data_IF_710088003716
#
_entry.id   IF_710088003716
#
_cell.length_a   1.000
_cell.length_b   1.000
_cell.length_c   1.000
_cell.angle_alpha   90.00
_cell.angle_beta   90.00
_cell.angle_gamma   90.00
#
_symmetry.space_group_name_H-M   'P 1'
#
loop_
_entity.id
_entity.type
_entity.pdbx_description
1 polymer ?
#
# COMPACT_ATOMS: atom_id res chain seq x y z
N UNK A 1 -7.43 -19.60 16.28
CA UNK A 1 -8.00 -19.56 15.48
C UNK A 1 -7.02 -20.46 14.36
N UNK A 2 -7.70 -21.36 14.08
CA UNK A 2 -7.24 -22.25 12.42
C UNK A 2 -6.88 -21.89 11.65
N UNK A 3 -6.05 -22.21 10.86
CA UNK A 3 -5.59 -21.75 9.55
C UNK A 3 -6.48 -22.11 8.77
N UNK A 4 -7.09 -22.83 8.74
CA UNK A 4 -8.28 -23.08 8.14
C UNK A 4 -9.19 -22.18 8.26
N UNK A 5 -9.88 -21.63 9.27
CA UNK A 5 -10.62 -20.21 9.42
C UNK A 5 -10.06 -19.28 8.49
N UNK A 6 -8.88 -18.68 9.21
CA UNK A 6 -8.47 -17.76 8.50
C UNK A 6 -8.26 -17.81 7.04
N UNK A 7 -8.04 -18.65 6.20
CA UNK A 7 -8.30 -19.05 4.62
C UNK A 7 -9.21 -18.93 4.29
N UNK A 8 -10.63 -19.16 5.24
CA UNK A 8 -12.11 -18.92 4.54
C UNK A 8 -12.47 -17.75 4.72
N UNK A 9 -12.16 -16.84 5.61
CA UNK A 9 -12.32 -15.38 6.25
C UNK A 9 -11.49 -14.67 4.97
N UNK A 10 -10.44 -14.91 4.68
CA UNK A 10 -9.92 -14.23 3.07
C UNK A 10 -9.88 -14.79 1.81
N UNK A 11 -10.99 -16.21 1.76
CA UNK A 11 -11.73 -15.85 0.41
C UNK A 11 -12.48 -15.26 -0.07
N UNK A 12 -13.68 -15.05 1.59
CA UNK A 12 -14.48 -14.49 1.84
C UNK A 12 -14.54 -13.01 1.21
N UNK A 13 -13.41 -12.41 2.59
CA UNK A 13 -13.31 -11.32 2.14
C UNK A 13 -12.94 -10.60 0.77
N UNK A 14 -11.83 -11.86 0.02
CA UNK A 14 -11.47 -11.15 -1.41
C UNK A 14 -12.80 -11.05 -2.13
N UNK A 15 -13.61 -12.35 -2.16
CA UNK A 15 -14.94 -12.56 -3.05
C UNK A 15 -15.82 -11.47 -2.82
N UNK A 16 -15.87 -10.95 -1.42
CA UNK A 16 -16.81 -9.84 -1.37
C UNK A 16 -16.77 -8.22 -2.02
N UNK A 17 -15.04 -8.20 -1.86
CA UNK A 17 -14.17 -7.19 -2.08
C UNK A 17 -14.62 -6.22 -3.71
N UNK A 18 -14.48 -8.26 -4.39
CA UNK A 18 -14.28 -8.42 -5.99
C UNK A 18 -15.65 -7.75 -6.20
N UNK A 19 -17.45 -8.38 -6.18
CA UNK A 19 -18.16 -7.91 -5.90
C UNK A 19 -18.55 -6.47 -5.91
N UNK A 20 -18.12 -5.77 -5.27
CA UNK A 20 -17.94 -4.07 -4.92
C UNK A 20 -17.18 -3.15 -6.39
N UNK A 21 -16.33 -4.46 -6.97
CA UNK A 21 -15.50 -3.68 -7.72
C UNK A 21 -16.17 -3.70 -9.16
N UNK A 22 -16.35 -2.74 -10.51
CA UNK A 22 -16.64 -3.35 -11.65
C UNK A 22 -16.34 -3.97 -12.37
N UNK A 23 -17.19 -4.52 -12.80
CA UNK A 23 -16.73 -5.99 -14.12
C UNK A 23 -15.47 -5.29 -15.27
N UNK A 24 -14.45 -5.72 -15.04
CA UNK A 24 -13.62 -5.41 -16.18
C UNK A 24 -14.18 -4.98 -17.84
N UNK A 25 -15.37 -6.25 -17.76
CA UNK A 25 -16.43 -5.25 -19.14
C UNK A 25 -17.10 -4.22 -18.99
N UNK A 26 -17.40 -4.06 -17.88
CA UNK A 26 -18.86 -2.90 -18.15
C UNK A 26 -17.63 -1.75 -18.53
N UNK A 27 -19.19 -0.78 -19.06
CA UNK A 27 -19.46 0.20 -19.96
C UNK A 27 -18.17 1.75 -19.73
N UNK A 28 -17.99 2.27 -20.96
CA UNK A 28 -17.39 2.97 -20.25
C UNK A 28 -17.76 4.33 -18.71
N UNK A 29 -18.57 4.29 -18.42
CA UNK A 29 -18.73 4.90 -17.07
C UNK A 29 -17.96 4.67 -16.25
N UNK A 30 -17.29 3.24 -16.11
CA UNK A 30 -16.19 2.67 -14.92
C UNK A 30 -15.15 2.85 -15.39
N UNK A 31 -14.86 3.62 -16.50
CA UNK A 31 -13.35 3.94 -16.96
C UNK A 31 -12.63 4.83 -15.56
N UNK A 32 -13.32 6.30 -14.97
CA UNK A 32 -13.06 7.10 -14.67
C UNK A 32 -13.01 6.71 -13.08
N UNK A 33 -13.46 5.76 -12.89
CA UNK A 33 -13.91 5.07 -11.16
C UNK A 33 -12.25 4.32 -11.04
N UNK A 34 -11.98 3.00 -11.83
CA UNK A 34 -10.76 2.49 -12.24
C UNK A 34 -9.54 3.45 -12.48
N UNK A 35 -9.60 4.74 -13.00
CA UNK A 35 -8.41 5.66 -13.38
C UNK A 35 -8.61 6.08 -11.53
N UNK A 36 -9.30 6.37 -10.76
CA UNK A 36 -9.39 6.65 -9.45
C UNK A 36 -8.50 5.85 -8.72
N UNK A 37 -9.09 4.79 -8.68
CA UNK A 37 -8.91 3.83 -7.85
C UNK A 37 -7.45 2.96 -8.15
N UNK A 38 -6.97 3.87 -9.27
CA UNK A 38 -5.08 3.25 -9.82
C UNK A 38 -4.69 3.77 -8.82
N UNK A 39 -4.79 5.57 -9.14
CA UNK A 39 -4.24 6.44 -8.73
C UNK A 39 -4.42 6.48 -7.25
N UNK A 40 -5.56 6.38 -6.77
CA UNK A 40 -4.75 5.81 -5.38
C UNK A 40 -4.22 4.71 -4.77
N UNK A 41 -3.88 3.31 -5.51
CA UNK A 41 -3.26 2.10 -5.11
C UNK A 41 -2.12 2.86 -5.79
N UNK A 42 -1.85 3.75 -6.28
CA UNK A 42 -0.22 3.58 -6.75
C UNK A 42 0.56 5.04 -5.93
N UNK A 43 -0.42 6.10 -5.14
CA UNK A 43 0.15 7.03 -4.19
C UNK A 43 0.59 6.12 -3.13
N UNK A 44 0.66 5.19 -2.92
CA UNK A 44 1.04 4.46 -2.22
C UNK A 44 3.09 3.70 -2.14
N UNK A 45 3.05 4.10 -3.76
CA UNK A 45 4.21 3.50 -4.19
C UNK A 45 5.73 4.30 -3.59
N UNK A 46 6.40 3.65 -3.52
CA UNK A 46 8.25 4.09 -3.16
C UNK A 46 8.67 5.22 -4.39
N UNK A 47 8.17 4.86 -5.30
CA UNK A 47 8.41 5.40 -6.47
C UNK A 47 7.91 7.05 -6.00
N UNK A 48 6.49 7.17 -5.78
CA UNK A 48 5.75 8.27 -5.42
C UNK A 48 6.71 9.10 -4.03
N UNK A 49 6.81 8.32 -3.43
CA UNK A 49 6.39 8.83 -1.70
C UNK A 49 7.89 9.47 -1.61
N UNK A 50 9.19 8.53 -2.12
CA UNK A 50 10.40 8.51 -1.89
C UNK A 50 11.00 10.40 -2.25
N UNK A 51 10.29 10.82 -3.57
CA UNK A 51 10.71 12.07 -4.19
C UNK A 51 9.89 12.61 -3.33
N UNK A 52 8.48 12.89 -2.61
CA UNK A 52 7.52 13.94 -2.56
C UNK A 52 8.82 14.02 -0.96
N UNK A 53 9.06 13.10 -0.17
CA UNK A 53 9.70 12.97 1.21
C UNK A 53 11.18 13.88 0.83
N UNK A 54 11.57 13.62 0.04
CA UNK A 54 12.79 14.49 -0.36
C UNK A 54 12.46 16.14 -0.93
N UNK A 55 11.27 16.21 -1.64
CA UNK A 55 10.75 17.78 -1.83
C UNK A 55 10.66 18.22 -0.42
N UNK A 56 9.73 17.33 0.39
CA UNK A 56 9.70 18.50 1.51
C UNK A 56 11.03 18.32 2.15
N UNK A 57 11.90 17.21 2.67
CA UNK A 57 13.23 17.55 3.29
C UNK A 57 13.72 18.95 2.64
N UNK A 58 14.04 19.40 1.51
CA UNK A 58 14.78 20.09 0.52
C UNK A 58 14.08 21.50 1.43
N UNK A 59 12.51 21.88 1.69
CA UNK A 59 11.80 22.71 1.30
C UNK A 59 12.37 23.34 2.89
N UNK A 60 11.99 22.05 4.06
CA UNK A 60 12.50 22.30 5.32
C UNK A 60 13.77 23.12 5.89
N UNK A 61 14.67 23.14 4.83
CA UNK A 61 16.21 23.00 4.94
C UNK A 61 16.54 21.85 5.68
N UNK A 62 17.99 21.22 5.06
CA UNK A 62 18.16 20.19 5.48
C UNK A 62 18.60 19.71 7.60
N UNK A 63 18.57 21.10 8.25
CA UNK A 63 18.68 20.88 9.45
C UNK A 63 17.14 20.91 9.89
N UNK A 64 16.37 21.38 9.59
CA UNK A 64 15.31 21.48 10.66
C UNK A 64 14.58 19.74 10.61
N UNK A 65 13.94 19.57 9.06
CA UNK A 65 13.56 18.10 9.40
C UNK A 65 12.43 18.10 9.88
N UNK A 66 11.79 19.12 10.43
CA UNK A 66 10.84 18.97 11.39
C UNK A 66 9.08 18.04 10.63
N UNK A 67 8.91 18.09 9.71
CA UNK A 67 7.68 17.10 8.86
C UNK A 67 8.50 16.48 8.40
N UNK A 68 9.20 16.74 7.53
CA UNK A 68 9.98 15.43 6.55
C UNK A 68 10.67 13.86 7.10
N UNK A 69 11.28 14.58 8.56
CA UNK A 69 11.84 13.86 9.66
C UNK A 69 10.99 12.43 10.10
N UNK A 70 10.07 12.60 10.34
CA UNK A 70 8.90 11.74 11.12
C UNK A 70 8.13 10.99 10.09
N UNK A 71 7.78 11.70 9.36
CA UNK A 71 7.41 10.77 7.88
C UNK A 71 8.25 10.65 7.24
N UNK A 72 9.74 10.32 7.25
CA UNK A 72 10.29 9.60 6.16
C UNK A 72 11.24 8.09 7.53
N UNK A 73 11.17 8.22 8.82
CA UNK A 73 11.06 7.54 9.67
C UNK A 73 9.53 6.57 9.74
N UNK A 74 8.99 6.72 9.88
CA UNK A 74 7.24 6.38 8.90
C UNK A 74 7.46 5.10 8.26
N UNK A 75 7.91 5.85 6.87
CA UNK A 75 7.60 5.08 6.09
C UNK A 75 8.94 3.93 5.71
N UNK A 76 10.41 4.07 6.60
CA UNK A 76 11.61 3.69 6.62
C UNK A 76 10.66 2.46 7.51
N UNK A 77 10.86 2.63 8.64
CA UNK A 77 9.48 1.48 9.65
C UNK A 77 8.75 0.70 9.10
N UNK A 78 8.07 1.47 8.45
CA UNK A 78 6.71 0.76 7.47
C UNK A 78 7.45 -0.13 6.40
N UNK A 79 8.05 0.03 5.90
CA UNK A 79 8.98 -0.62 4.78
C UNK A 79 9.51 -1.96 5.30
N UNK A 80 10.06 -1.77 6.57
CA UNK A 80 11.24 -2.73 7.66
C UNK A 80 10.09 -3.79 7.78
N UNK A 81 9.15 -3.47 8.71
CA UNK A 81 7.89 -3.99 9.52
C UNK A 81 7.49 -5.11 8.66
N UNK A 82 6.89 -3.91 7.21
CA UNK A 82 6.13 -5.14 5.86
C UNK A 82 7.00 -6.28 5.65
N UNK A 83 7.96 -5.93 5.50
CA UNK A 83 9.01 -6.91 4.76
C UNK A 83 9.82 -7.96 5.78
N UNK A 84 9.94 -7.66 6.79
CA UNK A 84 9.78 -8.98 7.49
C UNK A 84 8.85 -9.57 7.90
N UNK A 85 7.33 -9.07 7.44
CA UNK A 85 6.18 -9.75 8.01
C UNK A 85 5.97 -10.57 6.57
N UNK A 86 5.68 -10.16 5.84
CA UNK A 86 5.93 -10.74 4.55
C UNK A 86 6.69 -11.97 4.62
N UNK A 87 8.22 -11.98 4.47
CA UNK A 87 8.62 -13.11 4.80
C UNK A 87 8.47 -14.20 6.28
N UNK A 88 7.64 -13.68 7.11
CA UNK A 88 7.22 -14.39 7.76
C UNK A 88 5.98 -15.01 7.63
N UNK A 89 5.06 -14.68 7.07
CA UNK A 89 3.62 -15.21 6.88
C UNK A 89 4.08 -16.04 5.29
N UNK A 90 4.89 -15.89 4.52
CA UNK A 90 4.81 -15.95 3.14
C UNK A 90 3.13 -16.24 2.36
N UNK A 91 2.34 -15.70 2.52
CA UNK A 91 1.44 -15.31 1.65
C UNK A 91 1.53 -15.27 0.03
N UNK A 92 1.40 -16.50 -0.63
CA UNK A 92 1.27 -16.15 -1.94
C UNK A 92 0.23 -15.44 -2.40
N UNK A 93 0.83 -14.20 -3.93
CA UNK A 93 -0.36 -13.56 -4.44
C UNK A 93 -1.09 -13.98 -5.26
N UNK A 94 -2.69 -14.07 -5.18
CA UNK A 94 -3.69 -14.57 -6.22
C UNK A 94 -3.30 -14.44 -7.43
N UNK A 95 -3.14 -15.50 -8.22
CA UNK A 95 -3.05 -15.70 -10.03
C UNK A 95 -4.15 -14.24 -10.65
N UNK A 96 -3.52 -13.49 -11.14
CA UNK A 96 -4.39 -12.39 -12.22
C UNK A 96 -3.94 -11.22 -12.81
N UNK A 97 -4.08 -10.65 -13.34
CA UNK A 97 -3.29 -9.50 -14.45
C UNK A 97 -2.70 -8.50 -13.87
N UNK A 98 -3.55 -8.07 -12.56
CA UNK A 98 -3.17 -7.48 -11.64
C UNK A 98 -2.34 -8.28 -10.64
N UNK A 99 -0.62 -7.07 -10.63
CA UNK A 99 -0.18 -7.54 -9.98
C UNK A 99 1.29 -8.32 -10.68
N UNK A 100 1.34 -9.12 -12.06
CA UNK A 100 1.72 -9.12 -12.74
C UNK A 100 3.42 -8.87 -12.37
N UNK A 101 3.72 -7.64 -12.88
CA UNK A 101 5.05 -7.03 -12.33
C UNK A 101 5.24 -6.75 -11.25
N UNK A 102 4.74 -7.45 -10.07
CA UNK A 102 4.97 -7.34 -8.79
C UNK A 102 5.63 -8.66 -8.88
N UNK A 103 5.13 -9.61 -9.23
CA UNK A 103 5.20 -11.53 -8.35
C UNK A 103 6.63 -11.74 -8.88
N UNK A 104 7.68 -11.18 -9.72
CA UNK A 104 9.03 -10.59 -9.56
C UNK A 104 9.85 -10.67 -8.68
N UNK A 105 9.03 -9.51 -8.58
CA UNK A 105 10.11 -8.47 -7.24
C UNK A 105 9.83 -8.46 -6.15
N UNK A 106 8.32 -8.71 -5.72
CA UNK A 106 7.62 -9.12 -4.50
C UNK A 106 6.88 -10.57 -4.83
N UNK A 107 7.21 -11.34 -4.29
CA UNK A 107 6.46 -13.05 -4.40
C UNK A 107 5.21 -12.67 -3.27
N UNK A 108 5.39 -11.99 -2.34
CA UNK A 108 4.54 -12.03 -0.78
C UNK A 108 2.76 -10.74 -0.80
N UNK A 109 1.92 -11.48 -1.04
CA UNK A 109 1.11 -10.53 -0.69
C UNK A 109 0.50 -9.98 0.17
N UNK A 110 0.86 -10.43 1.56
CA UNK A 110 0.43 -9.75 3.15
C UNK A 110 1.87 -9.41 3.44
N UNK A 111 1.76 -8.77 4.58
CA UNK A 111 1.30 -7.64 4.68
C UNK A 111 1.09 -6.55 3.24
N UNK A 112 -0.01 -5.52 2.89
CA UNK A 112 0.30 -4.75 1.70
C UNK A 112 1.26 -3.88 2.34
N UNK A 113 2.18 -3.82 1.43
CA UNK A 113 3.00 -2.60 1.50
C UNK A 113 2.64 -0.95 1.41
N UNK A 114 2.23 -0.84 0.49
CA UNK A 114 1.27 0.53 0.20
C UNK A 114 0.40 0.68 1.24
N UNK A 115 -0.25 0.17 1.78
CA UNK A 115 -1.48 0.17 2.46
C UNK A 115 -0.51 0.45 4.12
N UNK A 116 0.34 -0.42 4.10
CA UNK A 116 1.29 -0.11 5.98
C UNK A 116 2.21 1.49 5.68
N UNK A 117 2.48 1.92 4.47
CA UNK A 117 3.39 2.90 4.11
C UNK A 117 2.23 4.29 4.12
N UNK A 118 1.09 4.00 3.34
CA UNK A 118 -0.03 5.49 3.58
C UNK A 118 -0.28 5.01 4.84
N UNK A 119 -0.79 4.17 5.60
CA UNK A 119 -1.17 4.36 6.90
C UNK A 119 -0.41 4.81 8.04
N UNK A 120 0.95 4.44 8.29
CA UNK A 120 1.63 5.09 8.89
C UNK A 120 2.26 6.39 8.49
N UNK A 121 2.33 6.87 7.42
CA UNK A 121 2.71 8.21 7.25
C UNK A 121 1.45 9.02 7.79
N UNK A 122 -0.08 8.49 7.40
CA UNK A 122 -1.30 9.46 7.47
C UNK A 122 -0.83 9.29 9.00
N UNK A 123 -0.96 8.41 9.93
CA UNK A 123 -1.09 8.32 11.82
C UNK A 123 -0.43 9.30 11.96
N UNK A 124 1.22 9.17 11.43
CA UNK A 124 2.38 10.73 11.89
C UNK A 124 1.94 11.83 11.40
N UNK A 125 1.28 12.01 10.35
CA UNK A 125 0.63 13.54 9.70
C UNK A 125 -0.10 13.76 10.46
N UNK A 126 -1.24 13.16 10.99
CA UNK A 126 -2.49 13.27 12.05
C UNK A 126 -1.87 13.63 13.30
N UNK A 127 -1.08 12.97 14.18
CA UNK A 127 -0.60 13.09 15.01
C UNK A 127 0.49 14.48 15.42
N UNK A 128 1.00 14.64 14.08
CA UNK A 128 1.73 15.93 14.16
C UNK A 128 1.07 17.60 13.57
N UNK A 129 -0.49 17.32 13.88
CA UNK A 129 -1.59 18.28 13.06
C UNK A 129 -1.31 18.91 11.93
N UNK A 130 -0.80 17.93 10.82
CA UNK A 130 -0.77 18.41 9.45
C UNK A 130 -1.89 17.64 8.64
#
# INVERSE_FOLDING_TARGET
>A
LSLEVLRRLDARGTAWLRGLLPDPGASRASRPVRAALAVIAHSGDSVVLVPVLGLLWWREGFAAGAVALPLAAAFLLSVLLTTLLKYAVRRSRPRGDWGAMYRKTDPHSFPSGHASRTAAMTLVALARGL
#
